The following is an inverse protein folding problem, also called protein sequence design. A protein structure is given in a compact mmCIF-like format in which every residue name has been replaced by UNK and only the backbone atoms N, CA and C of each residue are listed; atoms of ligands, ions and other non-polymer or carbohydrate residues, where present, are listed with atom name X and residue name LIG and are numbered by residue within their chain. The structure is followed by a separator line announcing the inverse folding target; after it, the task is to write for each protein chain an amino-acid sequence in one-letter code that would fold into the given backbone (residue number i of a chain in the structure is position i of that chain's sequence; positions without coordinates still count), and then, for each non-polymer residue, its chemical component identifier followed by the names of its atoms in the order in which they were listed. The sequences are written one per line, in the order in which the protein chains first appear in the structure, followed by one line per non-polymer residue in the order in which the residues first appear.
data_IF_201603428678
#
_entry.id   IF_201603428678
#
_cell.length_a   1.000
_cell.length_b   1.000
_cell.length_c   1.000
_cell.angle_alpha   90.00
_cell.angle_beta   90.00
_cell.angle_gamma   90.00
#
_symmetry.space_group_name_H-M   'P 1'
#
loop_
_entity.id
_entity.type
_entity.pdbx_description
1 polymer ?
#
# COMPACT_ATOMS: atom_id res chain seq x y z
N UNK A 1 11.57 0.06 -5.42
CA UNK A 1 11.02 -0.62 -4.27
C UNK A 1 11.17 -2.51 -4.45
N UNK A 2 11.84 -3.29 -3.75
CA UNK A 2 11.45 -4.51 -3.17
C UNK A 2 11.45 -4.90 -2.45
N UNK A 3 10.83 -6.34 -2.13
CA UNK A 3 10.72 -6.78 -0.71
C UNK A 3 11.21 -7.77 -0.29
N UNK A 4 12.00 -8.01 0.46
CA UNK A 4 12.79 -9.22 0.79
C UNK A 4 11.87 -9.83 2.13
N UNK A 5 11.70 -11.03 1.91
CA UNK A 5 10.80 -12.02 2.56
C UNK A 5 11.42 -14.08 2.62
N UNK A 6 11.29 -13.98 3.18
CA UNK A 6 12.00 -15.78 3.91
C UNK A 6 10.44 -16.90 4.15
N UNK A 7 9.24 -15.94 3.53
CA UNK A 7 8.20 -17.32 3.58
C UNK A 7 7.49 -16.59 2.26
N UNK A 8 6.26 -16.57 2.39
CA UNK A 8 5.13 -16.59 1.51
C UNK A 8 5.25 -15.26 1.31
N UNK A 9 5.31 -14.70 -0.38
CA UNK A 9 5.78 -13.60 -1.06
C UNK A 9 4.60 -12.68 -0.51
N UNK A 10 4.49 -11.70 -0.47
CA UNK A 10 3.75 -10.21 -0.34
C UNK A 10 2.92 -9.97 -1.01
N UNK A 11 3.29 -10.51 -2.55
CA UNK A 11 2.70 -10.50 -4.02
C UNK A 11 1.36 -11.85 -3.12
N UNK A 12 1.88 -12.81 -3.28
CA UNK A 12 1.11 -14.33 -3.20
C UNK A 12 -0.04 -14.11 -2.05
N UNK A 13 0.34 -13.12 -1.13
CA UNK A 13 -0.22 -12.76 0.16
C UNK A 13 -1.68 -12.42 -0.54
N UNK A 14 -1.33 -10.89 -1.35
CA UNK A 14 -2.30 -9.91 -2.12
C UNK A 14 -3.24 -10.54 -2.66
N UNK A 15 -2.70 -11.72 -3.83
CA UNK A 15 -3.67 -12.20 -4.49
C UNK A 15 -4.01 -13.37 -4.07
N UNK A 16 -3.88 -14.24 -2.70
CA UNK A 16 -4.89 -14.88 -2.32
C UNK A 16 -6.09 -14.01 -1.13
N UNK A 17 -5.44 -13.02 -0.76
CA UNK A 17 -6.64 -12.32 -0.02
C UNK A 17 -7.67 -11.96 -1.03
N UNK A 18 -7.17 -11.34 -2.34
CA UNK A 18 -8.04 -11.07 -3.27
C UNK A 18 -9.29 -12.59 -3.83
N UNK A 19 -8.72 -13.44 -3.93
CA UNK A 19 -9.15 -14.65 -4.38
C UNK A 19 -10.07 -15.15 -3.03
N UNK A 20 -9.72 -15.08 -1.83
CA UNK A 20 -10.77 -15.31 -0.75
C UNK A 20 -11.58 -13.89 -0.13
N UNK A 21 -11.65 -13.12 -0.81
CA UNK A 21 -12.69 -11.98 -1.37
C UNK A 21 -13.14 -11.46 -2.43
N UNK A 22 -13.73 -12.14 -2.94
CA UNK A 22 -14.37 -11.88 -4.40
C UNK A 22 -15.18 -10.41 -5.04
N UNK A 23 -15.31 -10.17 -3.79
CA UNK A 23 -16.14 -9.06 -3.57
C UNK A 23 -15.15 -7.29 -3.49
N UNK A 24 -13.79 -8.14 -3.37
CA UNK A 24 -12.65 -6.63 -3.17
C UNK A 24 -12.64 -6.32 -4.14
N UNK A 25 -11.87 -5.20 -4.46
CA UNK A 25 -11.91 -4.37 -5.87
C UNK A 25 -10.25 -4.16 -6.00
N UNK A 26 -9.83 -3.50 -4.52
CA UNK A 26 -8.44 -3.55 -4.13
C UNK A 26 -7.37 -3.94 -3.39
N UNK A 27 -6.23 -4.13 -3.01
CA UNK A 27 -6.12 -5.40 -1.73
C UNK A 27 -4.30 -4.76 -1.70
N UNK A 28 -4.03 -3.76 -0.50
CA UNK A 28 -2.89 -2.82 -0.62
C UNK A 28 -2.09 -3.39 0.27
N UNK A 29 -0.84 -3.16 0.27
CA UNK A 29 0.02 -3.44 1.29
C UNK A 29 1.04 -2.52 1.87
N UNK A 30 0.73 -2.57 3.04
CA UNK A 30 1.04 -1.24 4.05
C UNK A 30 1.95 -2.27 5.51
N UNK A 31 2.07 -0.85 5.85
CA UNK A 31 3.81 -1.22 6.71
C UNK A 31 3.06 -0.03 8.12
N UNK A 32 4.00 -0.27 8.85
CA UNK A 32 3.70 1.02 10.04
C UNK A 32 4.88 1.79 9.63
N UNK A 33 4.74 3.57 9.94
CA UNK A 33 5.03 4.12 9.31
C UNK A 33 5.61 5.29 10.09
N UNK A 34 6.22 6.17 10.49
CA UNK A 34 6.77 7.62 11.48
C UNK A 34 6.74 8.54 10.44
N UNK A 35 6.95 8.79 9.59
CA UNK A 35 7.18 9.51 8.62
C UNK A 35 5.71 9.25 7.43
N UNK A 36 4.54 10.35 7.56
CA UNK A 36 3.38 10.44 6.90
C UNK A 36 3.85 10.98 5.92
N UNK A 37 4.84 11.99 5.37
CA UNK A 37 4.99 12.73 4.39
C UNK A 37 5.40 12.14 3.04
N UNK A 38 5.45 10.73 2.88
CA UNK A 38 6.15 10.18 2.02
C UNK A 38 4.97 9.07 1.60
N UNK A 39 3.99 8.86 2.08
CA UNK A 39 2.98 8.10 2.19
C UNK A 39 1.58 8.51 1.60
N UNK A 40 1.10 7.44 0.90
CA UNK A 40 -0.83 7.23 1.22
C UNK A 40 -0.80 6.71 2.67
N UNK A 41 -1.65 7.38 3.48
CA UNK A 41 -2.11 7.25 4.66
C UNK A 41 -3.46 6.52 4.72
N UNK A 42 -3.35 5.21 4.99
CA UNK A 42 -5.29 4.33 4.97
C UNK A 42 -5.47 4.58 6.25
N UNK A 43 -6.88 5.13 6.47
CA UNK A 43 -7.54 5.20 7.45
C UNK A 43 -8.37 3.66 7.64
N UNK A 44 -7.99 2.55 8.88
CA UNK A 44 -8.49 1.20 8.83
C UNK A 44 -9.36 0.85 9.50
N UNK A 45 -9.88 -0.41 9.63
CA UNK A 45 -10.92 -1.20 10.75
C UNK A 45 -9.99 -2.54 10.44
N UNK A 46 -9.73 -3.02 11.86
CA UNK A 46 -8.92 -4.49 11.81
C UNK A 46 -10.41 -5.55 11.30
N UNK A 47 -10.09 -6.29 10.69
CA UNK A 47 -10.68 -7.77 10.50
C UNK A 47 -10.39 -8.85 11.34
N UNK A 48 -9.23 -8.82 11.48
CA UNK A 48 -8.52 -10.18 11.59
C UNK A 48 -7.12 -10.12 11.82
N UNK A 49 -6.09 -10.61 11.99
CA UNK A 49 -4.55 -11.07 12.26
C UNK A 49 -4.10 -10.13 10.60
N UNK A 50 -3.57 -9.52 10.55
CA UNK A 50 -2.96 -8.84 9.19
C UNK A 50 -3.53 -8.29 7.92
N UNK A 51 -5.03 -8.62 8.69
CA UNK A 51 -6.18 -8.20 7.55
C UNK A 51 -6.85 -6.89 7.98
N UNK A 52 -7.41 -5.40 7.07
CA UNK A 52 -7.98 -4.93 7.78
C UNK A 52 -8.46 -4.78 6.39
N UNK A 53 -9.77 -3.34 6.54
CA UNK A 53 -10.47 -3.23 5.54
C UNK A 53 -10.24 -1.30 5.68
N UNK A 54 -10.07 -0.73 4.43
CA UNK A 54 -9.66 0.29 4.24
C UNK A 54 -11.31 1.40 4.02
N UNK A 55 -11.70 2.25 4.91
CA UNK A 55 -12.24 3.36 5.07
C UNK A 55 -11.73 4.47 4.17
N UNK A 56 -10.93 5.18 4.35
CA UNK A 56 -10.32 6.44 3.69
C UNK A 56 -8.88 6.10 2.92
N UNK A 57 -8.14 6.72 2.16
CA UNK A 57 -7.09 7.26 1.65
C UNK A 57 -6.88 8.51 1.67
N UNK A 58 -5.72 8.95 2.38
CA UNK A 58 -5.00 10.40 2.36
C UNK A 58 -3.63 10.52 1.25
N UNK A 59 -3.22 11.15 0.53
CA UNK A 59 -1.42 11.30 -0.19
C UNK A 59 -1.46 12.10 0.66
N UNK A 60 0.05 11.88 1.81
CA UNK A 60 1.01 12.52 2.43
C UNK A 60 0.11 13.75 3.49
N UNK A 61 -0.94 12.94 3.55
CA UNK A 61 -1.86 14.04 5.04
C UNK A 61 -0.82 14.62 6.14
N UNK A 62 -1.39 15.74 6.39
CA UNK A 62 -0.73 16.74 7.44
C UNK A 62 -0.90 15.82 8.59
N UNK A 63 -2.14 15.39 8.81
CA UNK A 63 -3.01 14.65 10.07
C UNK A 63 -2.94 13.23 10.01
N UNK A 64 -2.52 12.91 9.90
CA UNK A 64 -2.83 11.16 9.79
C UNK A 64 -3.99 10.69 10.98
N UNK A 65 -4.93 9.78 9.75
CA UNK A 65 -5.48 8.99 11.10
C UNK A 65 -5.26 7.96 11.66
N UNK A 66 -3.89 7.25 10.79
CA UNK A 66 -3.50 6.00 11.24
C UNK A 66 -2.34 5.85 11.26
N UNK A 67 -1.38 4.85 11.94
CA UNK A 67 -0.28 4.99 11.91
C UNK A 67 0.27 4.07 10.67
N UNK A 68 0.25 3.36 9.67
CA UNK A 68 -0.04 3.12 8.31
C UNK A 68 -0.02 3.94 7.01
N UNK A 69 1.55 3.00 6.56
CA UNK A 69 1.73 3.91 5.15
C UNK A 69 1.79 2.87 3.99
N UNK A 70 0.72 2.67 2.88
CA UNK A 70 0.92 2.37 1.86
C UNK A 70 2.04 2.10 0.63
N UNK A 71 2.15 1.14 1.07
CA UNK A 71 3.34 0.66 -0.28
C UNK A 71 3.61 0.41 -1.60
N UNK A 72 4.28 0.79 -2.50
CA UNK A 72 3.79 0.28 -3.81
C UNK A 72 3.52 -1.42 -4.41
N UNK A 73 3.11 -1.38 -3.62
CA UNK A 73 2.70 -3.32 -4.30
C UNK A 73 0.86 -3.08 -3.34
N UNK A 74 0.38 -3.72 -5.10
CA UNK A 74 -1.39 -3.94 -4.75
C UNK A 74 -1.78 -4.99 -5.44
N UNK A 75 -2.84 -5.41 -5.30
CA UNK A 75 -3.56 -6.08 -5.50
C UNK A 75 -5.11 -5.07 -6.49
N UNK A 76 -5.47 -4.98 -7.95
CA UNK A 76 -6.18 -3.77 -8.45
C UNK A 76 -7.19 -5.09 -9.14
N UNK A 77 -8.87 -4.71 -9.18
CA UNK A 77 -9.49 -5.66 -10.26
C UNK A 77 -9.25 -4.52 -11.25
N UNK A 78 -9.64 -4.51 -12.16
CA UNK A 78 -10.47 -3.49 -13.89
C UNK A 78 -11.07 -2.64 -13.34
N UNK A 79 -11.48 -2.52 -12.20
CA UNK A 79 -12.46 -0.97 -12.25
C UNK A 79 -11.67 -0.36 -11.43
N UNK A 80 -10.07 -0.02 -10.78
CA UNK A 80 -9.42 1.02 -10.90
C UNK A 80 -9.60 1.58 -11.88
N UNK A 81 -9.13 1.04 -13.52
CA UNK A 81 -9.08 1.83 -14.40
C UNK A 81 -10.03 2.93 -14.69
N UNK A 82 -11.49 2.40 -14.31
CA UNK A 82 -12.80 3.61 -14.52
C UNK A 82 -12.63 4.39 -13.35
N UNK A 83 -11.94 4.38 -11.82
CA UNK A 83 -11.40 5.31 -11.18
C UNK A 83 -10.60 6.60 -11.98
N UNK A 84 -9.52 5.94 -12.11
CA UNK A 84 -7.99 6.45 -12.89
C UNK A 84 -8.63 7.52 -13.84
N UNK A 85 -9.19 7.20 -14.38
CA UNK A 85 -10.12 8.06 -15.38
C UNK A 85 -10.60 9.23 -15.09
N UNK A 86 -10.90 9.12 -13.87
CA UNK A 86 -11.66 10.08 -12.91
C UNK A 86 -10.93 11.38 -12.00
N UNK A 87 -9.71 10.60 -12.01
CA UNK A 87 -8.93 11.32 -11.26
C UNK A 87 -8.61 12.82 -10.97
N UNK A 88 -8.33 14.08 -10.51
CA UNK A 88 -7.64 14.99 -11.25
C UNK A 88 -6.50 15.74 -10.71
N UNK A 89 -5.28 16.52 -11.15
CA UNK A 89 -4.24 16.74 -10.67
C UNK A 89 -4.37 16.98 -9.37
N UNK A 90 -3.81 16.24 -8.07
CA UNK A 90 -3.92 16.38 -6.62
C UNK A 90 -2.66 17.25 -6.63
N UNK A 91 -2.46 16.82 -5.08
CA UNK A 91 -1.16 17.85 -4.34
C UNK A 91 0.24 17.40 -5.21
N UNK A 92 1.14 18.67 -5.43
CA UNK A 92 1.76 18.72 -6.24
C UNK A 92 1.85 18.37 -7.70
N UNK A 93 0.37 18.38 -8.01
CA UNK A 93 -0.04 18.79 -9.54
C UNK A 93 0.27 17.36 -10.35
N UNK A 94 0.41 16.43 -9.40
CA UNK A 94 0.51 15.08 -9.49
C UNK A 94 -0.37 14.61 -9.76
N UNK A 95 -0.78 13.39 -10.60
CA UNK A 95 -1.92 12.18 -10.87
C UNK A 95 -1.60 11.48 -9.80
N UNK A 96 -2.53 11.34 -8.32
CA UNK A 96 -2.15 10.65 -7.23
C UNK A 96 -2.65 9.15 -7.40
N UNK A 97 -2.44 7.88 -7.37
CA UNK A 97 -2.48 6.30 -7.08
C UNK A 97 -3.56 6.60 -6.20
N UNK A 98 -3.44 6.81 -4.83
CA UNK A 98 -4.17 7.26 -4.02
C UNK A 98 -5.85 7.94 -3.71
N UNK A 99 -5.62 8.83 -5.06
CA UNK A 99 -6.85 9.21 -4.87
C UNK A 99 -7.76 8.69 -6.01
N UNK A 100 -7.46 7.61 -6.71
CA UNK A 100 -8.08 6.38 -7.61
C UNK A 100 -8.57 5.19 -6.50
N UNK A 101 -7.77 4.93 -5.72
CA UNK A 101 -8.15 4.08 -4.44
C UNK A 101 -9.09 4.68 -4.04
N UNK A 102 -9.02 6.12 -3.60
CA UNK A 102 -10.29 7.04 -2.46
C UNK A 102 -11.42 7.04 -3.53
N UNK A 103 -11.35 7.17 -4.53
CA UNK A 103 -12.47 6.85 -5.55
C UNK A 103 -13.90 5.48 -5.56
N UNK A 104 -12.65 4.50 -5.17
CA UNK A 104 -12.77 3.04 -5.18
C UNK A 104 -14.44 3.29 -3.94
N UNK A 105 -12.99 3.64 -3.05
CA UNK A 105 -14.06 3.85 -1.50
C UNK A 105 -15.47 4.44 -1.41
N UNK A 106 -15.41 5.68 -2.08
CA UNK A 106 -16.06 6.28 -2.09
C UNK A 106 -17.44 6.12 -2.97
N UNK A 107 -16.71 4.93 -4.05
CA UNK A 107 -18.32 4.11 -4.72
C UNK A 107 -18.65 3.15 -4.09
N UNK A 108 -18.28 2.69 -2.40
CA UNK A 108 -18.91 2.13 -1.80
C UNK A 108 -18.10 0.42 -2.51
N UNK A 109 -17.01 0.62 -3.06
CA UNK A 109 -16.34 -0.36 -3.30
C UNK A 109 -15.29 -0.72 -1.97
N UNK A 110 -15.05 -2.26 -1.46
CA UNK A 110 -14.46 -2.84 -0.88
C UNK A 110 -12.85 -2.71 -1.39
N UNK A 111 -12.57 -2.53 -0.19
CA UNK A 111 -10.98 -2.29 -0.34
C UNK A 111 -9.75 -2.54 0.77
N UNK A 112 -9.39 -3.55 0.42
CA UNK A 112 -8.84 -4.35 2.08
C UNK A 112 -7.18 -4.19 2.17
N UNK A 113 -6.60 -4.22 3.16
CA UNK A 113 -5.04 -3.58 3.40
C UNK A 113 -4.40 -5.13 4.21
N UNK A 114 -3.49 -5.92 3.48
CA UNK A 114 -2.11 -6.70 4.42
C UNK A 114 -1.07 -5.55 5.32
N UNK A 115 -0.41 -6.29 5.99
CA UNK A 115 0.42 -5.67 6.52
C UNK A 115 1.96 -7.05 6.27
N UNK A 116 3.33 -6.01 6.14
CA UNK A 116 4.57 -6.38 5.86
C UNK A 116 4.30 -7.38 7.57
N UNK A 117 4.81 -8.49 7.61
CA UNK A 117 5.39 -9.44 8.46
C UNK A 117 6.24 -8.79 9.12
N UNK A 118 7.05 -9.54 10.30
CA UNK A 118 7.89 -8.68 10.83
C UNK A 118 9.20 -9.62 10.55
N UNK A 119 9.39 -10.45 9.26
CA UNK A 119 10.35 -10.90 9.03
C UNK A 119 10.56 -10.08 7.54
N UNK A 120 10.07 -9.27 7.15
CA UNK A 120 9.66 -9.09 5.55
C UNK A 120 10.62 -7.31 5.92
N UNK A 121 10.80 -7.22 5.03
CA UNK A 121 11.86 -5.68 4.96
C UNK A 121 11.68 -5.39 3.36
N UNK A 122 11.58 -3.98 3.47
CA UNK A 122 11.01 -2.93 2.32
C UNK A 122 12.40 -2.56 2.04
N UNK A 123 13.10 -2.79 0.63
CA UNK A 123 14.16 -1.95 0.13
C UNK A 123 13.52 -0.93 -0.40
N UNK A 124 13.87 -0.01 -0.38
CA UNK A 124 14.15 1.12 -0.88
C UNK A 124 15.04 1.97 -2.00
N UNK A 125 14.97 2.22 -3.15
CA UNK A 125 16.32 2.76 -3.76
C UNK A 125 16.02 3.64 -4.78
N UNK A 126 14.90 4.89 -4.19
CA UNK A 126 15.10 6.19 -4.57
C UNK A 126 15.75 7.60 -4.36
N UNK A 127 16.65 6.89 -3.71
CA UNK A 127 17.83 8.32 -3.36
C UNK A 127 18.84 7.43 -3.24
N UNK A 128 20.24 8.21 -3.48
CA UNK A 128 21.69 7.69 -3.54
C UNK A 128 21.84 6.74 -2.17
N UNK A 129 21.37 7.54 -0.72
CA UNK A 129 21.45 6.97 0.35
C UNK A 129 20.60 5.56 0.56
N UNK A 130 19.41 5.38 0.47
CA UNK A 130 18.93 4.27 0.18
C UNK A 130 19.17 3.12 -0.89
N UNK A 131 19.92 3.53 -1.88
CA UNK A 131 20.56 2.43 -2.57
C UNK A 131 21.81 2.13 -1.93
N UNK A 132 22.49 3.08 -1.40
CA UNK A 132 23.85 2.28 0.00
C UNK A 132 23.21 1.39 0.62
N UNK A 133 21.94 1.57 1.08
CA UNK A 133 21.87 1.10 2.67
C UNK A 133 21.49 -0.45 2.05
N UNK A 134 20.57 -0.34 0.32
CA UNK A 134 20.09 -1.42 -0.07
C UNK A 134 21.39 -2.34 -0.54
N UNK A 135 22.33 -1.93 -0.51
CA UNK A 135 23.21 -3.00 -0.89
C UNK A 135 23.88 -3.55 0.50
N UNK A 136 23.99 -2.75 1.41
CA UNK A 136 24.50 -3.19 3.05
C UNK A 136 23.29 -4.39 3.12
N UNK A 137 21.81 -4.29 2.91
CA UNK A 137 21.23 -5.13 3.82
C UNK A 137 21.25 -6.05 2.59
N UNK A 138 21.40 -6.56 1.31
CA UNK A 138 21.16 -7.02 0.06
C UNK A 138 22.34 -8.46 0.73
N UNK A 139 23.54 -7.46 0.95
CA UNK A 139 25.33 -8.27 1.33
C UNK A 139 25.43 -8.54 2.58
N UNK A 140 24.20 -8.59 3.67
CA UNK A 140 24.41 -9.05 4.44
C UNK A 140 23.37 -10.40 4.62
N UNK A 141 22.52 -10.60 3.68
CA UNK A 141 21.27 -11.43 3.73
C UNK A 141 21.54 -12.57 2.25
N UNK A 142 22.88 -12.02 1.68
CA UNK A 142 23.59 -13.30 0.71
C UNK A 142 24.09 -14.38 1.48
#
# INVERSE_FOLDING_TARGET
VTILSKNKHPIERLIDTAKSNPDVKAVLLCKKIKDFKKYGVPTVRKISNNLFEVNQVIEKPDKPKSDFGILPLYYFRPEIFTSLKKIKRGKGKEYQLTDAIQNLIKEKQKVLAITLNKNEEEIDVGTVESYKNSQEITFRKA
#
